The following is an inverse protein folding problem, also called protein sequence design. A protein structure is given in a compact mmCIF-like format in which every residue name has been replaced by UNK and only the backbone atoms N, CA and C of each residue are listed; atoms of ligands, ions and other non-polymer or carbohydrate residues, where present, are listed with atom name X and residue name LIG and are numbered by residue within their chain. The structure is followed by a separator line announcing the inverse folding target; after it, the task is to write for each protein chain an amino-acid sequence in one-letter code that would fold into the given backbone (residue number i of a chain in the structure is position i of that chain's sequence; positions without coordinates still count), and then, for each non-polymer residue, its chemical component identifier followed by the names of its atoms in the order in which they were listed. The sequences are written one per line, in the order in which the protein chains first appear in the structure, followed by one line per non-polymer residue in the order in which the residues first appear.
data_IF_532327940820
#
_entry.id   IF_532327940820
#
_cell.length_a   1.000
_cell.length_b   1.000
_cell.length_c   1.000
_cell.angle_alpha   90.00
_cell.angle_beta   90.00
_cell.angle_gamma   90.00
#
_symmetry.space_group_name_H-M   'P 1'
#
loop_
_entity.id
_entity.type
_entity.pdbx_description
1 polymer ?
#
# COMPACT_ATOMS: atom_id res chain seq x y z
N UNK A 1 -4.37 -15.67 9.92
CA UNK A 1 -4.44 -13.72 10.58
C UNK A 1 -4.86 -13.93 11.93
N UNK A 2 -4.15 -13.18 12.86
CA UNK A 2 -4.79 -12.88 14.15
C UNK A 2 -6.26 -12.27 14.90
N UNK A 3 -6.94 -12.26 14.96
CA UNK A 3 -8.29 -11.33 15.32
C UNK A 3 -8.01 -10.36 15.67
N UNK A 4 -9.28 -9.44 14.93
CA UNK A 4 -9.23 -7.63 14.69
C UNK A 4 -10.20 -7.08 14.57
N UNK A 5 -10.59 -6.27 15.41
CA UNK A 5 -11.69 -5.27 15.66
C UNK A 5 -12.21 -5.20 14.03
N UNK A 6 -13.38 -4.94 12.88
CA UNK A 6 -13.32 -4.21 11.51
C UNK A 6 -14.56 -3.41 11.53
N UNK A 7 -13.96 -2.01 11.41
CA UNK A 7 -15.15 -0.95 11.49
C UNK A 7 -14.88 -0.51 9.91
N UNK A 8 -16.56 -0.29 9.57
CA UNK A 8 -16.13 0.38 8.07
C UNK A 8 -16.75 2.39 8.49
N UNK A 9 -15.65 2.90 8.22
CA UNK A 9 -15.43 4.26 8.62
C UNK A 9 -17.08 4.88 7.70
N UNK A 10 -17.47 6.02 8.38
CA UNK A 10 -18.48 6.30 7.73
C UNK A 10 -18.10 8.02 7.35
N UNK A 11 -17.44 8.58 7.51
CA UNK A 11 -16.93 9.89 6.87
C UNK A 11 -15.01 9.93 7.24
N UNK A 12 -14.73 10.68 6.11
CA UNK A 12 -13.15 11.16 6.29
C UNK A 12 -12.59 11.35 7.43
N UNK A 13 -13.54 12.27 8.09
CA UNK A 13 -13.38 12.98 9.41
C UNK A 13 -13.38 12.21 10.19
N UNK A 14 -13.81 10.82 10.84
CA UNK A 14 -13.64 9.66 11.43
C UNK A 14 -12.16 8.84 11.66
N UNK A 15 -12.13 8.87 10.96
CA UNK A 15 -10.80 8.07 10.58
C UNK A 15 -9.60 8.40 11.52
N UNK A 16 -9.17 9.19 11.62
CA UNK A 16 -8.17 9.86 12.82
C UNK A 16 -8.46 9.03 14.22
N UNK A 17 -9.80 9.32 14.32
CA UNK A 17 -9.99 8.99 16.10
C UNK A 17 -9.98 7.15 16.20
N UNK A 18 -10.47 6.49 14.93
CA UNK A 18 -9.90 5.38 14.55
C UNK A 18 -9.05 4.56 14.86
N UNK A 19 -8.02 5.50 14.47
CA UNK A 19 -6.55 5.40 14.06
C UNK A 19 -5.76 4.81 15.73
N UNK A 20 -5.18 3.81 15.97
CA UNK A 20 -4.26 3.25 17.26
C UNK A 20 -3.26 4.54 17.88
N UNK A 21 -2.63 4.71 18.45
CA UNK A 21 -2.57 5.34 19.05
C UNK A 21 -0.42 5.27 19.00
N UNK A 22 -0.39 4.44 18.01
CA UNK A 22 0.75 3.57 17.46
C UNK A 22 0.75 3.31 16.28
N UNK A 23 1.82 3.29 15.17
CA UNK A 23 1.76 2.57 14.32
C UNK A 23 1.88 1.42 14.34
N UNK A 24 0.79 0.53 13.70
CA UNK A 24 0.90 -1.19 13.66
C UNK A 24 -0.29 -1.37 14.23
N UNK A 25 -0.87 -0.68 15.19
CA UNK A 25 -1.90 -0.63 16.24
C UNK A 25 -3.33 -0.93 15.21
N UNK A 26 -3.30 -0.55 14.49
CA UNK A 26 -4.50 -0.15 12.89
C UNK A 26 -4.11 -0.30 12.01
N UNK A 27 -4.72 -0.67 10.77
CA UNK A 27 -4.48 -0.57 9.61
C UNK A 27 -5.73 -0.34 8.82
N UNK A 28 -5.46 0.67 7.68
CA UNK A 28 -6.55 0.92 6.43
C UNK A 28 -6.63 -0.16 5.75
N UNK A 29 -7.96 -0.54 5.21
CA UNK A 29 -8.46 -0.76 4.40
C UNK A 29 -8.91 -0.39 3.32
N UNK A 30 -8.16 0.22 2.41
CA UNK A 30 -8.89 -0.19 0.74
C UNK A 30 -8.98 -1.30 -0.21
N UNK A 31 -8.31 -1.86 -1.29
CA UNK A 31 -8.41 -2.44 -1.98
C UNK A 31 -7.92 -3.89 -1.41
N UNK A 32 -6.92 -3.83 -0.53
CA UNK A 32 -7.08 -4.98 0.33
C UNK A 32 -5.60 -6.11 -0.42
N UNK A 33 -5.16 -5.83 -1.34
CA UNK A 33 -4.35 -6.61 -2.07
C UNK A 33 -2.91 -6.90 -2.01
N UNK A 34 -2.50 -5.82 -0.74
CA UNK A 34 -1.45 -5.80 -0.05
C UNK A 34 -1.56 -6.12 1.69
N UNK A 35 -2.31 -5.55 2.35
CA UNK A 35 -2.45 -5.80 2.70
C UNK A 35 -3.08 -7.21 3.87
N UNK A 36 -4.15 -7.83 3.19
CA UNK A 36 -4.69 -9.01 3.56
C UNK A 36 -3.34 -9.97 3.58
N UNK A 37 -2.34 -9.81 2.30
CA UNK A 37 -1.43 -10.54 2.35
C UNK A 37 -0.09 -10.29 3.41
N UNK A 38 -0.26 -9.03 3.97
CA UNK A 38 0.88 -9.22 5.42
C UNK A 38 -0.11 -9.83 6.37
N UNK A 39 -1.44 -9.86 6.56
CA UNK A 39 -2.14 -9.90 8.03
C UNK A 39 -2.47 -11.69 8.05
N UNK A 40 -2.24 -11.80 6.36
CA UNK A 40 -1.74 -13.56 6.60
C UNK A 40 -0.67 -14.13 6.91
N UNK A 41 0.72 -13.91 6.57
CA UNK A 41 1.71 -14.11 6.23
C UNK A 41 1.89 -13.20 7.67
N UNK A 42 1.25 -12.69 9.00
CA UNK A 42 1.51 -12.10 10.41
C UNK A 42 2.62 -11.13 10.23
N UNK A 43 2.90 -9.84 9.19
CA UNK A 43 3.49 -9.26 9.15
C UNK A 43 3.29 -7.77 10.09
N UNK A 44 1.99 -7.87 9.80
CA UNK A 44 0.78 -7.10 10.73
C UNK A 44 0.21 -8.00 11.22
N UNK A 45 0.10 -7.37 12.59
CA UNK A 45 -1.32 -8.01 13.58
C UNK A 45 -1.74 -7.24 14.25
N UNK A 46 -2.30 -5.82 13.63
CA UNK A 46 -3.40 -5.07 14.51
C UNK A 46 -4.19 -5.54 14.80
N UNK A 47 -4.89 -4.54 15.84
CA UNK A 47 -6.12 -4.77 16.71
C UNK A 47 -7.58 -4.08 16.00
N UNK A 48 -7.32 -3.37 15.13
CA UNK A 48 -8.15 -2.90 13.98
C UNK A 48 -7.63 -2.58 12.89
N UNK A 49 -9.04 -2.96 12.12
CA UNK A 49 -8.99 -2.83 10.45
C UNK A 49 -9.70 -1.74 10.05
N UNK A 50 -9.72 -1.01 9.66
CA UNK A 50 -10.58 0.50 9.19
C UNK A 50 -10.72 0.11 7.50
N UNK A 51 -12.05 -0.43 7.50
CA UNK A 51 -12.67 -0.24 6.25
C UNK A 51 -13.10 1.28 5.53
N UNK A 52 -12.61 1.74 4.63
CA UNK A 52 -12.68 3.29 3.69
C UNK A 52 -13.50 2.89 2.40
N UNK A 53 -13.59 2.04 1.77
CA UNK A 53 -14.47 1.33 0.63
C UNK A 53 -15.62 2.77 0.80
N UNK A 54 -16.37 2.45 1.69
CA UNK A 54 -17.68 3.19 1.70
C UNK A 54 -17.27 4.78 1.31
N UNK A 55 -16.22 5.13 2.04
CA UNK A 55 -16.16 7.04 1.55
C UNK A 55 -16.13 7.37 0.26
N UNK A 56 -17.13 7.81 -0.39
CA UNK A 56 -17.44 7.78 -2.07
C UNK A 56 -16.39 8.81 -2.23
N UNK A 57 -16.07 10.07 -1.76
CA UNK A 57 -15.11 11.13 -1.15
C UNK A 57 -13.98 10.88 -2.12
N UNK A 58 -13.63 9.81 -1.89
CA UNK A 58 -12.01 9.28 -2.26
C UNK A 58 -12.22 8.49 -3.18
N UNK A 59 -13.29 8.59 -3.89
CA UNK A 59 -13.44 7.23 -5.34
C UNK A 59 -13.25 8.58 -6.59
N UNK A 60 -12.50 8.01 -7.48
CA UNK A 60 -12.84 9.12 -8.97
C UNK A 60 -11.74 10.07 -8.99
N UNK A 61 -11.70 10.43 -10.54
CA UNK A 61 -11.06 11.05 -10.97
C UNK A 61 -11.59 12.59 -11.10
N UNK A 62 -10.88 13.66 -11.43
CA UNK A 62 -11.99 15.18 -11.54
C UNK A 62 -10.80 16.03 -11.69
N UNK A 63 -10.89 16.89 -12.86
CA UNK A 63 -10.25 18.06 -13.32
C UNK A 63 -10.60 19.22 -12.43
N UNK A 64 -9.27 20.18 -12.29
CA UNK A 64 -8.85 21.10 -11.46
C UNK A 64 -7.97 21.65 -12.24
N UNK A 65 -7.25 23.12 -11.59
CA UNK A 65 -5.76 23.18 -11.68
C UNK A 65 -4.78 22.21 -12.14
N UNK A 66 -5.38 20.61 -12.22
CA UNK A 66 -4.20 19.79 -12.49
C UNK A 66 -5.49 18.71 -12.60
N UNK A 67 -4.97 17.56 -12.86
CA UNK A 67 -5.65 16.36 -11.96
C UNK A 67 -5.97 15.98 -10.78
N UNK A 68 -7.04 15.73 -10.17
CA UNK A 68 -7.69 15.41 -8.62
C UNK A 68 -7.65 13.96 -8.86
N UNK A 69 -6.84 12.80 -8.18
CA UNK A 69 -7.21 11.45 -8.04
C UNK A 69 -7.81 11.13 -6.40
N UNK A 70 -8.63 10.95 -6.66
CA UNK A 70 -9.40 10.05 -5.71
C UNK A 70 -8.26 8.72 -5.20
N UNK A 71 -7.81 8.57 -3.87
CA UNK A 71 -7.56 8.14 -3.12
C UNK A 71 -7.85 6.18 -3.27
N UNK A 72 -8.99 5.80 -3.60
CA UNK A 72 -9.52 4.72 -3.57
C UNK A 72 -10.16 4.56 -4.82
N UNK A 73 -9.42 5.72 -5.97
CA UNK A 73 -9.34 5.16 -7.24
C UNK A 73 -8.89 3.95 -7.30
N UNK A 74 -9.53 3.04 -8.33
CA UNK A 74 -8.31 1.79 -8.95
C UNK A 74 -7.29 1.78 -9.48
N UNK A 75 -6.88 0.91 -9.50
CA UNK A 75 -5.42 1.36 -10.77
C UNK A 75 -5.88 1.13 -12.17
N UNK A 76 -6.96 0.02 -12.42
CA UNK A 76 -7.55 -0.16 -13.56
C UNK A 76 -8.42 0.80 -13.81
N UNK A 77 -9.06 1.63 -13.36
CA UNK A 77 -9.96 3.16 -14.00
C UNK A 77 -8.73 3.96 -13.92
N UNK A 78 -7.75 4.23 -13.15
CA UNK A 78 -6.57 5.46 -13.35
C UNK A 78 -5.94 5.09 -14.74
N UNK A 79 -5.82 3.43 -15.28
CA UNK A 79 -4.92 3.27 -16.34
C UNK A 79 -5.62 3.21 -17.60
N UNK A 80 -7.32 3.32 -17.63
CA UNK A 80 -8.01 3.41 -18.41
C UNK A 80 -8.57 4.90 -18.94
N UNK A 81 -8.60 5.95 -17.29
CA UNK A 81 -8.76 7.27 -17.73
C UNK A 81 -8.51 8.05 -18.96
N UNK A 82 -9.63 8.30 -19.98
CA UNK A 82 -8.78 9.56 -21.12
C UNK A 82 -7.76 10.33 -20.67
N UNK A 83 -8.54 10.88 -19.52
CA UNK A 83 -8.05 12.37 -19.70
C UNK A 83 -6.58 12.12 -18.93
N UNK A 84 -6.12 11.20 -18.30
CA UNK A 84 -4.99 10.59 -17.36
C UNK A 84 -4.23 10.24 -18.70
N UNK A 85 -4.66 9.19 -20.07
CA UNK A 85 -3.97 8.96 -21.09
C UNK A 85 -3.63 10.44 -21.78
N UNK A 86 -4.42 11.20 -21.62
CA UNK A 86 -3.86 12.37 -23.11
C UNK A 86 -2.86 13.26 -22.79
N UNK A 87 -3.12 13.75 -20.81
CA UNK A 87 -2.53 14.89 -19.93
C UNK A 87 -1.20 14.45 -19.39
N UNK A 88 -1.23 13.01 -18.76
CA UNK A 88 -0.14 12.13 -18.07
C UNK A 88 -0.18 10.98 -18.45
N UNK A 89 0.24 10.74 -20.12
CA UNK A 89 0.46 9.47 -20.41
C UNK A 89 1.77 8.54 -19.68
N UNK A 90 2.80 8.72 -18.87
CA UNK A 90 3.78 8.03 -18.16
C UNK A 90 2.43 7.58 -16.83
N UNK A 91 2.24 8.34 -16.51
CA UNK A 91 1.21 7.53 -15.39
C UNK A 91 -0.12 6.88 -15.73
N UNK A 92 -0.43 7.05 -17.33
CA UNK A 92 -1.51 5.88 -17.55
C UNK A 92 -0.76 4.33 -17.75
N UNK A 93 0.10 4.63 -18.24
CA UNK A 93 1.45 3.20 -18.50
C UNK A 93 2.24 2.87 -17.51
N UNK A 94 2.65 3.70 -16.54
CA UNK A 94 2.83 2.65 -15.28
C UNK A 94 1.77 2.18 -14.37
N UNK A 95 0.56 2.84 -14.34
CA UNK A 95 -0.95 2.12 -14.06
C UNK A 95 -0.37 0.66 -14.72
N UNK A 96 -0.73 0.60 -15.62
CA UNK A 96 -1.20 -0.51 -16.49
C UNK A 96 -0.11 -1.44 -16.59
N UNK A 97 1.41 -1.18 -15.86
CA UNK A 97 2.27 -2.28 -15.89
C UNK A 97 2.36 -2.85 -14.36
N UNK A 98 1.50 -2.14 -13.69
CA UNK A 98 1.11 -2.37 -11.90
C UNK A 98 0.41 -4.13 -12.20
N UNK A 99 1.37 -5.25 -11.80
CA UNK A 99 0.54 -6.24 -11.32
C UNK A 99 0.13 -6.89 -11.94
N UNK A 100 -1.14 -7.86 -11.95
CA UNK A 100 -2.28 -8.46 -13.41
C UNK A 100 -3.35 -7.93 -12.91
N UNK A 101 -4.12 -7.63 -14.43
CA UNK A 101 -5.79 -7.28 -14.27
C UNK A 101 -6.80 -7.40 -13.15
N UNK A 102 -6.52 -8.24 -12.01
CA UNK A 102 -7.52 -8.64 -11.39
C UNK A 102 -7.14 -7.70 -9.82
N UNK A 103 -5.22 -7.38 -9.83
CA UNK A 103 -5.27 -7.08 -8.82
C UNK A 103 -5.34 -5.41 -9.08
N UNK A 104 -5.02 -4.88 -10.41
CA UNK A 104 -5.54 -3.53 -10.53
C UNK A 104 -7.15 -3.29 -10.64
N UNK A 105 -8.32 -4.32 -10.98
CA UNK A 105 -9.57 -4.04 -10.26
C UNK A 105 -9.55 -3.91 -9.01
N UNK A 106 -9.03 -4.36 -7.90
CA UNK A 106 -9.28 -4.05 -6.55
C UNK A 106 -7.95 -3.07 -5.91
N UNK A 107 -6.93 -3.08 -6.40
CA UNK A 107 -5.83 -2.33 -6.10
C UNK A 107 -6.45 -1.22 -6.13
N UNK A 108 -6.16 0.06 -4.70
CA UNK A 108 -6.23 1.67 -5.03
C UNK A 108 -5.24 2.03 -5.52
N UNK A 109 -5.21 3.68 -5.95
CA UNK A 109 -4.30 4.66 -5.74
C UNK A 109 -3.15 4.94 -4.66
N UNK A 110 -4.34 5.22 -3.77
CA UNK A 110 -3.46 5.06 -2.41
C UNK A 110 -3.03 4.00 -1.86
N UNK A 111 -3.50 2.50 -1.83
CA UNK A 111 -3.08 1.06 -1.50
C UNK A 111 -1.85 1.16 -2.32
N UNK A 112 -1.58 1.28 -3.26
CA UNK A 112 -0.43 1.03 -4.62
C UNK A 112 0.78 2.03 -3.50
N UNK A 113 0.24 3.26 -3.70
CA UNK A 113 1.77 4.13 -2.37
C UNK A 113 2.02 3.62 -1.52
N UNK A 114 0.80 3.10 -0.55
CA UNK A 114 0.97 2.37 0.49
C UNK A 114 1.95 1.14 0.54
N UNK A 115 1.81 0.43 -0.04
CA UNK A 115 2.31 -0.79 -0.66
C UNK A 115 3.58 -0.86 0.10
N UNK A 116 3.89 -1.95 1.29
CA UNK A 116 5.11 -2.91 1.71
C UNK A 116 6.20 -3.13 0.85
N UNK A 117 7.18 -3.13 1.06
CA UNK A 117 8.24 -4.18 0.17
C UNK A 117 8.49 -5.47 0.45
N UNK A 118 9.00 -5.91 -0.76
CA UNK A 118 9.12 -7.50 -1.62
C UNK A 118 10.34 -8.17 -0.88
N UNK A 119 10.77 -7.62 0.14
CA UNK A 119 12.69 -8.10 0.51
C UNK A 119 12.16 -9.30 1.03
N UNK A 120 13.11 -10.58 0.84
CA UNK A 120 13.10 -11.44 1.10
C UNK A 120 13.25 -11.79 2.99
N UNK A 121 13.83 -10.76 3.58
CA UNK A 121 13.90 -10.73 4.47
C UNK A 121 12.80 -9.91 5.99
N UNK A 122 12.14 -9.46 5.01
CA UNK A 122 10.91 -8.65 5.64
C UNK A 122 9.69 -9.43 5.27
N UNK A 123 9.54 -10.16 4.03
CA UNK A 123 8.44 -11.34 4.16
C UNK A 123 9.13 -12.49 5.06
N UNK A 124 9.85 -12.86 5.24
CA UNK A 124 10.49 -14.17 5.87
C UNK A 124 10.28 -13.81 7.44
N UNK A 125 9.46 -14.88 8.02
CA UNK A 125 9.12 -14.89 9.41
C UNK A 125 9.84 -14.77 10.38
N UNK A 126 11.07 -15.93 9.89
CA UNK A 126 12.30 -16.11 11.00
C UNK A 126 13.50 -15.31 10.97
N UNK A 127 13.04 -13.89 10.14
CA UNK A 127 13.97 -12.86 9.95
C UNK A 127 13.76 -12.14 11.30
N UNK A 128 14.03 -11.31 12.10
CA UNK A 128 13.98 -9.74 12.75
C UNK A 128 15.11 -8.84 12.04
N UNK A 129 14.70 -8.62 10.96
CA UNK A 129 15.02 -7.35 10.19
C UNK A 129 15.04 -6.34 10.19
N UNK A 130 15.57 -5.17 10.48
CA UNK A 130 15.54 -3.28 10.66
C UNK A 130 14.03 -3.17 10.71
N UNK A 131 13.36 -3.26 9.43
CA UNK A 131 11.94 -2.64 8.87
C UNK A 131 10.80 -3.85 10.12
N UNK A 132 11.69 -4.87 10.55
CA UNK A 132 10.55 -5.22 11.36
C UNK A 132 10.82 -4.94 13.54
N UNK A 133 12.00 -3.97 13.49
CA UNK A 133 12.37 -3.60 14.49
C UNK A 133 13.77 -4.81 15.22
N UNK A 134 14.54 -5.18 14.14
CA UNK A 134 15.43 -6.33 14.61
C UNK A 134 16.43 -4.96 14.54
N UNK A 135 18.17 -5.40 14.54
CA UNK A 135 19.10 -4.64 14.69
C UNK A 135 19.51 -4.21 13.07
N UNK A 136 19.52 -5.46 12.06
CA UNK A 136 20.51 -6.01 11.12
C UNK A 136 19.35 -5.79 10.18
N UNK A 137 19.77 -4.88 8.46
CA UNK A 137 19.77 -5.61 7.53
C UNK A 137 20.55 -6.45 6.88
N UNK A 138 19.60 -7.81 6.59
CA UNK A 138 20.29 -9.41 6.16
C UNK A 138 20.66 -9.22 4.58
N UNK A 139 20.46 -7.98 3.74
CA UNK A 139 20.14 -7.97 2.71
C UNK A 139 21.64 -6.86 2.00
N UNK A 140 21.94 -6.17 2.81
CA UNK A 140 23.66 -5.98 3.16
C UNK A 140 24.53 -6.91 2.69
N UNK A 141 24.55 -8.07 3.25
CA UNK A 141 25.52 -9.15 3.23
C UNK A 141 24.73 -10.61 2.78
N UNK A 142 23.42 -10.55 2.54
CA UNK A 142 23.45 -11.71 2.15
C UNK A 142 22.56 -11.52 0.82
N UNK A 143 21.06 -12.11 0.32
CA UNK A 143 20.44 -12.29 -0.73
C UNK A 143 19.85 -10.56 -1.01
N UNK A 144 20.51 -10.13 -2.23
CA UNK A 144 19.90 -9.11 -2.35
C UNK A 144 19.81 -8.20 -3.32
N UNK A 145 19.54 -9.28 -4.60
CA UNK A 145 19.71 -8.97 -6.16
C UNK A 145 18.10 -7.96 -6.32
N UNK A 146 17.77 -7.96 -5.98
CA UNK A 146 16.22 -6.98 -6.12
C UNK A 146 16.23 -5.46 -4.90
N UNK A 147 17.42 -5.75 -4.45
CA UNK A 147 17.65 -4.32 -2.88
C UNK A 147 17.99 -3.45 -3.81
N UNK A 148 17.71 -2.11 -3.06
CA UNK A 148 18.19 -0.49 -3.15
C UNK A 148 20.42 -0.36 -3.50
N UNK A 149 20.30 -0.25 -4.22
CA UNK A 149 21.88 0.43 -5.28
C UNK A 149 22.18 1.81 -4.93
N UNK A 150 21.51 2.63 -4.40
CA UNK A 150 21.52 3.93 -4.56
C UNK A 150 20.90 4.36 -3.21
N UNK A 151 20.78 5.41 -2.46
CA UNK A 151 20.58 5.84 -1.36
C UNK A 151 20.70 5.61 -0.03
N UNK A 152 22.52 4.85 0.33
CA UNK A 152 22.31 4.25 1.49
C UNK A 152 21.95 3.72 2.49
N UNK A 153 22.85 2.81 3.43
CA UNK A 153 21.88 2.06 4.38
C UNK A 153 21.23 2.64 5.65
N UNK A 154 20.53 2.21 6.48
CA UNK A 154 20.86 0.95 7.35
C UNK A 154 20.53 -0.06 6.62
N UNK A 155 18.86 0.50 6.10
CA UNK A 155 18.03 -0.57 5.14
C UNK A 155 18.02 -0.69 3.15
N UNK A 156 18.37 -1.47 2.17
CA UNK A 156 18.28 -1.27 1.36
C UNK A 156 17.11 -2.08 0.64
N UNK A 157 15.93 -1.85 1.50
CA UNK A 157 14.42 -2.19 1.05
C UNK A 157 14.29 -1.15 -0.25
N UNK A 158 13.65 -1.83 -1.19
CA UNK A 158 12.69 -0.35 -2.20
C UNK A 158 11.48 -0.76 -2.13
N UNK A 159 11.28 0.51 -2.20
CA UNK A 159 8.96 0.73 -2.50
C UNK A 159 9.36 -0.29 -4.17
N UNK A 160 8.21 -1.03 -4.28
CA UNK A 160 8.09 -2.01 -5.30
C UNK A 160 6.54 -1.38 -5.85
#
# INVERSE_FOLDING_TARGET
MVNFEYIDAKSLGDVPDLLGKRWGESEILAGGTDLLDRLKERLDTPKRVINIKGLKELHGIQNGDGLKIGTLTTIAELAADERVHKSYPVLAEAAASIATPQLRNMGTVGGNLCQRPRCWYYRGLEYKCLKKGGAKCYAAEGLNKYNAILGGGPSFIVHP
#
